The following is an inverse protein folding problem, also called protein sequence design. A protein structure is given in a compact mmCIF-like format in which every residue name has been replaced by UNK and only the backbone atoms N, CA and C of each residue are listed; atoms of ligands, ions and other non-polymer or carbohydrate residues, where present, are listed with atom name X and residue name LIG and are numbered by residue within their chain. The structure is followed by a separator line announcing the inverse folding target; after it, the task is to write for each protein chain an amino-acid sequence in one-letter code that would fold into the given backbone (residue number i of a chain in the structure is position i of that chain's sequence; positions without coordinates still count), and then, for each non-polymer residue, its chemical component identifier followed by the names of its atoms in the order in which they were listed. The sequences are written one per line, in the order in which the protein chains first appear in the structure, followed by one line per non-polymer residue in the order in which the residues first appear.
data_IF_225383087968
#
_entry.id   IF_225383087968
#
_cell.length_a   1.000
_cell.length_b   1.000
_cell.length_c   1.000
_cell.angle_alpha   90.00
_cell.angle_beta   90.00
_cell.angle_gamma   90.00
#
_symmetry.space_group_name_H-M   'P 1'
#
loop_
_entity.id
_entity.type
_entity.pdbx_description
1 polymer ?
#
# COMPACT_ATOMS: atom_id res chain seq x y z
N UNK A 1 -61.76 -2.48 38.38
CA UNK A 1 -60.60 -1.31 37.99
C UNK A 1 -59.13 -2.19 37.54
N UNK A 2 -58.98 -2.46 36.14
CA UNK A 2 -58.11 -2.09 35.53
C UNK A 2 -56.53 -2.31 35.45
N UNK A 3 -55.96 -3.41 34.82
CA UNK A 3 -55.00 -3.68 34.32
C UNK A 3 -53.60 -2.79 34.27
N UNK A 4 -52.30 -3.84 34.65
CA UNK A 4 -50.71 -3.17 33.96
C UNK A 4 -50.36 -4.39 35.27
N UNK A 5 -49.39 -5.12 35.23
CA UNK A 5 -48.37 -5.34 34.33
C UNK A 5 -47.45 -4.27 33.50
N UNK A 6 -46.71 -4.41 34.11
CA UNK A 6 -44.94 -3.81 32.77
C UNK A 6 -43.77 -3.63 33.67
N UNK A 7 -42.75 -4.38 33.12
CA UNK A 7 -41.17 -3.62 33.22
C UNK A 7 -40.24 -4.15 34.26
N UNK A 8 -40.17 -5.42 34.10
CA UNK A 8 -38.67 -5.83 34.21
C UNK A 8 -38.07 -6.21 33.15
N UNK A 9 -37.57 -5.51 32.45
CA UNK A 9 -37.15 -5.16 30.77
C UNK A 9 -36.40 -4.40 30.76
N UNK A 10 -34.75 -3.78 31.56
CA UNK A 10 -33.86 -2.85 31.20
C UNK A 10 -32.53 -3.37 31.84
N UNK A 11 -32.01 -4.46 30.83
CA UNK A 11 -30.50 -4.93 31.35
C UNK A 11 -30.43 -5.23 30.03
N UNK A 12 -30.69 -5.69 28.64
CA UNK A 12 -30.26 -6.22 27.09
C UNK A 12 -30.02 -4.72 26.01
N UNK A 13 -29.56 -3.82 26.59
CA UNK A 13 -29.48 -3.01 25.63
C UNK A 13 -28.07 -1.88 25.00
N UNK A 14 -26.67 -2.72 25.28
CA UNK A 14 -25.70 -2.45 25.14
C UNK A 14 -24.69 -3.24 24.00
N UNK A 15 -25.34 -3.68 23.04
CA UNK A 15 -24.51 -4.46 22.23
C UNK A 15 -24.54 -4.32 20.83
N UNK A 16 -25.54 -3.07 20.16
CA UNK A 16 -25.18 -3.20 18.51
C UNK A 16 -25.24 -1.80 18.12
N UNK A 17 -24.59 -0.74 18.75
CA UNK A 17 -23.58 0.21 18.36
C UNK A 17 -22.47 -0.15 17.04
N UNK A 18 -22.23 -0.91 16.39
CA UNK A 18 -20.68 -1.15 16.39
C UNK A 18 -20.03 -1.42 15.21
N UNK A 19 -21.40 -1.38 14.08
CA UNK A 19 -21.17 -2.39 12.87
C UNK A 19 -21.51 -1.44 11.20
N UNK A 20 -21.25 0.11 11.96
CA UNK A 20 -21.58 1.06 10.50
C UNK A 20 -20.49 1.73 10.08
N UNK A 21 -19.35 1.56 10.74
CA UNK A 21 -18.08 2.06 10.00
C UNK A 21 -17.55 1.64 8.77
N UNK A 22 -17.68 0.10 8.52
CA UNK A 22 -17.44 -0.41 7.17
C UNK A 22 -18.04 -0.50 6.17
N UNK A 23 -18.90 0.18 5.62
CA UNK A 23 -19.48 0.43 4.85
C UNK A 23 -19.04 2.33 4.15
N UNK A 24 -18.62 2.99 5.01
CA UNK A 24 -18.18 4.18 4.80
C UNK A 24 -16.68 4.44 4.10
N UNK A 25 -16.20 2.96 4.11
CA UNK A 25 -14.65 3.14 3.28
C UNK A 25 -14.49 2.47 1.98
N UNK A 26 -15.81 2.17 1.79
CA UNK A 26 -15.59 1.16 0.33
C UNK A 26 -16.36 2.72 -0.25
N UNK A 27 -16.99 3.25 -0.47
CA UNK A 27 -16.71 4.66 -1.09
C UNK A 27 -15.54 5.91 -0.86
N UNK A 28 -14.50 5.76 -0.54
CA UNK A 28 -13.53 6.75 -0.14
C UNK A 28 -12.12 5.87 -0.91
N UNK A 29 -11.50 7.06 -1.69
CA UNK A 29 -10.01 5.84 -1.41
C UNK A 29 -8.99 6.40 -0.26
N UNK A 30 -8.58 5.12 -0.07
CA UNK A 30 -6.90 5.45 0.64
C UNK A 30 -5.72 5.86 0.60
N UNK A 31 -5.62 6.72 0.67
CA UNK A 31 -4.58 7.45 0.73
C UNK A 31 -3.17 7.37 1.59
N UNK A 32 -2.00 6.97 0.99
CA UNK A 32 -0.72 6.90 1.79
C UNK A 32 -0.35 8.47 2.07
N UNK A 33 0.31 7.97 3.24
CA UNK A 33 0.93 9.28 3.66
C UNK A 33 2.55 9.27 3.55
N UNK A 34 3.25 10.44 2.83
CA UNK A 34 4.67 10.99 3.41
C UNK A 34 5.15 11.60 4.51
N UNK A 35 5.83 11.41 5.47
CA UNK A 35 6.24 12.31 5.98
C UNK A 35 7.57 12.88 5.43
N UNK A 36 8.17 12.98 4.34
CA UNK A 36 8.89 13.51 3.80
C UNK A 36 8.27 14.78 2.68
N UNK A 37 7.22 14.33 2.12
CA UNK A 37 6.79 15.28 1.45
C UNK A 37 5.76 16.66 2.32
N UNK A 38 6.45 18.00 1.52
CA UNK A 38 5.48 18.94 2.13
C UNK A 38 4.77 19.26 0.87
N UNK A 39 4.32 18.75 -0.16
CA UNK A 39 3.84 19.07 -1.45
C UNK A 39 3.42 18.14 -2.41
N UNK A 40 2.48 18.36 -3.47
CA UNK A 40 2.16 17.39 -4.54
C UNK A 40 3.41 16.58 -4.83
N UNK A 41 3.08 15.02 -5.71
CA UNK A 41 4.11 14.65 -6.27
C UNK A 41 3.52 14.33 -7.95
N UNK A 42 4.54 15.26 -8.79
CA UNK A 42 4.38 14.74 -10.25
C UNK A 42 4.41 13.85 -10.63
N UNK A 43 3.39 13.02 -11.23
CA UNK A 43 3.50 11.43 -12.35
C UNK A 43 3.28 11.96 -13.88
N UNK A 44 4.30 11.30 -14.83
CA UNK A 44 4.25 11.38 -16.39
C UNK A 44 2.83 10.30 -16.32
N UNK A 45 2.67 10.58 -17.71
CA UNK A 45 1.57 9.63 -17.94
C UNK A 45 2.25 8.41 -18.25
N UNK A 46 2.90 7.67 -18.19
CA UNK A 46 3.17 5.91 -18.06
C UNK A 46 3.27 5.56 -16.80
N UNK A 47 3.33 6.56 -15.38
CA UNK A 47 3.12 6.18 -14.08
C UNK A 47 1.59 6.68 -13.96
N UNK A 48 1.04 7.27 -14.05
CA UNK A 48 -0.92 7.54 -14.12
C UNK A 48 -1.02 5.68 -14.52
N UNK A 49 -0.86 5.26 -16.16
CA UNK A 49 -1.35 4.50 -16.49
C UNK A 49 -1.00 2.89 -15.79
N UNK A 50 0.63 3.29 -14.76
CA UNK A 50 0.96 1.87 -14.00
C UNK A 50 0.24 2.26 -12.65
N UNK A 51 0.09 3.23 -11.75
CA UNK A 51 -0.91 3.10 -10.84
C UNK A 51 -2.43 2.47 -10.83
N UNK A 52 -3.13 2.89 -11.83
CA UNK A 52 -4.22 2.17 -12.70
C UNK A 52 -3.94 0.79 -12.77
N UNK A 53 -3.29 0.28 -13.53
CA UNK A 53 -2.41 -1.25 -14.00
C UNK A 53 -2.81 -2.11 -12.68
N UNK A 54 -1.97 -1.62 -11.82
CA UNK A 54 -1.53 -1.67 -10.14
C UNK A 54 -2.95 -1.75 -9.07
N UNK A 55 -4.33 -1.52 -9.61
CA UNK A 55 -5.52 -0.91 -8.95
C UNK A 55 -5.11 -0.62 -7.48
N UNK A 56 -4.36 0.49 -7.42
CA UNK A 56 -4.12 1.59 -6.73
C UNK A 56 -5.05 2.47 -5.95
N UNK A 57 -5.27 2.74 -4.93
CA UNK A 57 -6.17 3.69 -4.47
C UNK A 57 -4.95 4.93 -4.69
N UNK A 58 -5.63 5.91 -5.00
CA UNK A 58 -4.71 7.39 -5.75
C UNK A 58 -5.36 8.39 -5.73
N UNK A 59 -5.27 9.47 -5.38
CA UNK A 59 -5.45 11.05 -5.99
C UNK A 59 -4.88 11.63 -7.13
N UNK A 60 -5.54 11.83 -7.99
CA UNK A 60 -4.77 12.50 -9.42
C UNK A 60 -5.49 14.09 -9.57
N UNK A 61 -4.86 14.89 -9.19
CA UNK A 61 -4.52 16.50 -9.88
C UNK A 61 -4.20 16.34 -11.57
N UNK A 62 -5.32 16.73 -12.38
CA UNK A 62 -5.06 17.10 -13.75
C UNK A 62 -4.82 18.73 -13.76
N UNK A 63 -3.80 19.11 -14.12
CA UNK A 63 -3.48 20.49 -14.02
C UNK A 63 -2.95 21.30 -15.47
N UNK A 64 -2.85 22.41 -15.57
CA UNK A 64 -2.10 23.08 -16.75
C UNK A 64 -1.13 24.12 -16.34
N UNK A 65 -0.18 24.24 -16.90
CA UNK A 65 0.80 25.46 -16.34
C UNK A 65 0.15 27.32 -16.51
N UNK A 66 -0.62 26.85 -17.31
CA UNK A 66 -0.99 28.60 -17.53
C UNK A 66 -2.75 28.66 -17.15
N UNK A 67 -2.81 28.22 -15.84
CA UNK A 67 -4.31 27.98 -15.73
C UNK A 67 -4.15 28.86 -14.10
N UNK A 68 -4.49 29.66 -13.99
CA UNK A 68 -4.32 30.53 -12.57
C UNK A 68 -5.59 29.84 -11.48
N UNK A 69 -6.67 29.21 -11.74
CA UNK A 69 -7.34 28.72 -10.77
C UNK A 69 -6.57 27.03 -10.41
N UNK A 70 -5.88 26.57 -11.52
CA UNK A 70 -4.23 25.26 -10.92
C UNK A 70 -3.42 26.14 -9.93
N UNK A 71 -3.32 27.13 -10.04
CA UNK A 71 -2.11 27.65 -9.24
C UNK A 71 -3.05 27.92 -7.86
N UNK A 72 -3.97 28.42 -7.72
CA UNK A 72 -4.74 28.29 -6.44
C UNK A 72 -4.66 26.92 -5.82
N UNK A 73 -5.48 25.93 -6.67
CA UNK A 73 -5.54 24.76 -6.08
C UNK A 73 -4.44 23.80 -5.34
N UNK A 74 -3.33 24.40 -6.36
CA UNK A 74 -1.80 23.64 -6.19
C UNK A 74 -1.32 24.52 -4.38
N UNK A 75 -2.18 25.71 -4.31
CA UNK A 75 -1.01 26.29 -2.73
C UNK A 75 -2.84 25.53 -1.74
N UNK A 76 -3.43 25.23 -2.25
CA UNK A 76 -4.15 24.59 -1.25
C UNK A 76 -4.25 22.98 -0.97
N UNK A 77 -3.89 22.36 -2.23
CA UNK A 77 -3.12 21.15 -1.83
C UNK A 77 -1.78 20.89 -0.70
N UNK A 78 -1.18 22.14 -1.24
CA UNK A 78 0.62 22.13 -0.65
C UNK A 78 -0.13 22.34 1.01
N UNK A 79 -1.22 22.90 1.03
CA UNK A 79 -1.88 23.27 2.87
C UNK A 79 -2.34 21.87 3.45
N UNK A 80 -2.81 21.39 2.26
CA UNK A 80 -3.37 19.94 2.74
C UNK A 80 -2.36 18.72 2.81
N UNK A 81 -1.55 18.48 2.49
CA UNK A 81 -0.48 17.80 2.59
C UNK A 81 0.30 18.21 3.50
N UNK A 82 0.58 19.34 4.09
CA UNK A 82 1.09 19.55 4.95
C UNK A 82 0.72 19.03 6.40
N UNK A 83 -0.96 19.13 6.48
CA UNK A 83 -1.43 19.36 7.88
C UNK A 83 -1.71 17.42 7.80
N UNK A 84 -1.98 16.79 6.74
CA UNK A 84 -2.22 15.18 6.71
C UNK A 84 -1.83 14.24 6.45
N UNK A 85 -0.30 14.78 6.00
CA UNK A 85 0.83 13.62 4.93
C UNK A 85 0.57 12.94 4.14
N UNK A 86 -0.94 13.44 3.49
CA UNK A 86 -1.53 12.31 2.42
C UNK A 86 -0.51 12.55 1.14
N UNK A 87 -0.53 11.56 0.68
CA UNK A 87 0.48 11.48 -0.90
C UNK A 87 -0.68 11.72 -1.83
N UNK A 88 -0.72 12.87 -2.66
CA UNK A 88 -1.75 13.28 -3.68
C UNK A 88 -1.05 13.41 -4.73
N UNK A 89 -1.06 13.09 -6.46
CA UNK A 89 -0.68 13.39 -7.49
C UNK A 89 -0.58 14.50 -8.22
N UNK A 90 0.17 15.11 -9.23
CA UNK A 90 -0.53 16.20 -10.14
C UNK A 90 0.01 15.26 -11.71
N UNK A 91 -0.80 16.12 -12.55
CA UNK A 91 0.12 15.62 -14.14
C UNK A 91 -0.57 17.00 -14.74
N UNK A 92 0.00 17.09 -16.21
CA UNK A 92 -0.02 18.14 -17.01
C UNK A 92 -0.92 17.67 -17.67
N UNK A 93 -1.81 18.36 -18.00
CA UNK A 93 -3.15 17.91 -19.19
C UNK A 93 -2.64 17.49 -20.22
N UNK A 94 -1.25 18.04 -20.76
CA UNK A 94 -1.24 17.26 -22.33
C UNK A 94 -0.34 16.04 -22.35
N UNK A 95 0.29 15.73 -21.20
CA UNK A 95 0.63 14.45 -20.00
C UNK A 95 -0.31 13.71 -20.43
N UNK A 96 -1.53 13.91 -19.45
CA UNK A 96 -2.79 13.02 -19.57
C UNK A 96 -3.86 13.17 -21.18
N UNK A 97 -3.37 13.68 -21.54
CA UNK A 97 -4.24 13.99 -23.10
C UNK A 97 -3.45 12.43 -23.50
N UNK A 98 -2.24 12.54 -23.65
CA UNK A 98 -1.53 10.94 -24.07
C UNK A 98 -2.20 9.85 -23.66
N UNK A 99 -2.62 9.71 -23.26
CA UNK A 99 -3.58 8.40 -22.46
C UNK A 99 -4.63 8.05 -22.14
N UNK A 100 -5.22 9.18 -22.19
CA UNK A 100 -6.59 9.20 -21.45
C UNK A 100 -7.79 9.13 -22.93
N UNK A 101 -7.04 8.96 -24.19
CA UNK A 101 -8.04 8.34 -25.21
C UNK A 101 -7.75 7.01 -25.57
N UNK A 102 -6.74 6.25 -24.74
CA UNK A 102 -6.71 5.00 -25.07
C UNK A 102 -7.00 3.94 -23.50
N UNK A 103 -6.71 5.26 -22.35
CA UNK A 103 -7.18 4.08 -21.19
C UNK A 103 -8.54 4.30 -20.29
N UNK A 104 -9.39 3.31 -20.77
CA UNK A 104 -11.10 3.82 -20.65
C UNK A 104 -11.28 3.74 -19.18
N UNK A 105 -10.38 4.00 -17.94
CA UNK A 105 -10.80 3.86 -16.81
C UNK A 105 -10.10 6.19 -16.57
N UNK A 106 -9.70 6.38 -17.58
CA UNK A 106 -9.62 7.87 -17.19
C UNK A 106 -10.66 8.59 -17.99
N UNK A 107 -10.90 9.11 -17.47
CA UNK A 107 -12.30 10.28 -18.01
C UNK A 107 -12.00 11.58 -18.52
N UNK A 108 -12.49 11.50 -19.84
CA UNK A 108 -12.57 13.22 -20.40
C UNK A 108 -12.25 14.53 -19.64
N UNK A 109 -10.79 15.24 -19.44
CA UNK A 109 -11.10 16.10 -18.63
C UNK A 109 -11.61 17.38 -19.10
N UNK A 110 -12.56 18.06 -19.44
CA UNK A 110 -12.21 19.73 -20.04
C UNK A 110 -11.57 20.92 -19.53
N UNK A 111 -11.68 20.90 -18.22
CA UNK A 111 -11.64 21.85 -17.23
C UNK A 111 -10.34 21.28 -16.74
N UNK A 112 -9.42 22.56 -16.30
CA UNK A 112 -7.97 22.47 -15.10
C UNK A 112 -8.47 23.93 -14.33
N UNK A 113 -8.23 23.20 -12.81
CA UNK A 113 -7.94 22.19 -12.35
C UNK A 113 -9.21 20.86 -11.91
N UNK A 114 -8.52 19.47 -12.50
CA UNK A 114 -9.44 18.18 -12.36
C UNK A 114 -8.84 17.57 -11.34
N UNK A 115 -9.74 17.24 -10.16
CA UNK A 115 -9.18 15.78 -9.38
C UNK A 115 -10.29 14.94 -9.92
N UNK A 116 -9.16 13.76 -9.65
CA UNK A 116 -9.68 12.61 -10.19
C UNK A 116 -9.19 11.62 -9.03
N UNK A 117 -10.61 10.67 -7.93
CA UNK A 117 -9.99 9.90 -7.22
C UNK A 117 -10.36 8.65 -7.58
N UNK A 118 -9.24 8.14 -7.76
CA UNK A 118 -9.16 6.29 -8.28
C UNK A 118 -9.32 5.17 -7.13
N UNK A 119 -10.09 4.30 -6.93
CA UNK A 119 -10.22 3.07 -5.80
C UNK A 119 -9.89 2.06 -6.48
N UNK A 120 -8.92 1.33 -6.68
CA UNK A 120 -8.68 0.17 -7.15
C UNK A 120 -8.82 0.22 -9.29
N UNK A 121 -7.57 0.69 -9.15
CA UNK A 121 -7.35 1.58 -10.57
C UNK A 121 -8.70 1.88 -11.34
N UNK A 122 -9.75 2.08 -10.08
CA UNK A 122 -11.33 2.49 -11.27
C UNK A 122 -11.41 3.97 -10.73
N UNK A 123 -12.20 4.62 -11.35
CA UNK A 123 -12.59 6.24 -11.38
C UNK A 123 -13.66 6.39 -10.08
N UNK A 124 -13.70 6.24 -8.87
CA UNK A 124 -14.29 6.52 -8.03
C UNK A 124 -15.34 7.89 -8.09
N UNK A 125 -14.80 8.99 -7.97
CA UNK A 125 -15.35 10.23 -8.35
C UNK A 125 -14.26 11.20 -9.21
N UNK A 126 -15.04 12.22 -10.09
CA UNK A 126 -14.06 13.44 -10.42
C UNK A 126 -14.87 14.68 -10.11
N UNK A 127 -13.65 15.82 -9.71
CA UNK A 127 -14.50 17.02 -9.30
C UNK A 127 -13.54 18.05 -10.58
N UNK A 128 -14.75 18.92 -10.63
CA UNK A 128 -13.84 19.86 -11.58
C UNK A 128 -14.22 21.86 -10.81
N UNK A 129 -12.90 22.34 -11.13
CA UNK A 129 -13.05 23.39 -10.35
C UNK A 129 -13.77 23.72 -8.38
N UNK A 130 -12.86 24.57 -8.11
CA UNK A 130 -12.15 24.67 -6.59
C UNK A 130 -13.05 26.45 -6.36
N UNK A 131 -13.40 26.53 -5.12
CA UNK A 131 -12.92 27.49 -4.64
C UNK A 131 -11.40 28.15 -3.88
N UNK A 132 -11.42 29.22 -4.10
CA UNK A 132 -9.87 29.48 -2.91
C UNK A 132 -10.48 29.63 -1.97
N UNK A 133 -11.12 28.70 -1.21
CA UNK A 133 -11.00 28.48 0.38
C UNK A 133 -10.71 27.21 0.75
N UNK A 134 -9.78 26.87 2.10
CA UNK A 134 -9.38 26.25 2.64
C UNK A 134 -10.86 24.65 3.23
N UNK A 135 -11.04 25.20 3.78
CA UNK A 135 -12.01 24.84 4.68
C UNK A 135 -12.93 24.19 3.42
N UNK A 136 -14.17 24.79 2.29
CA UNK A 136 -14.35 24.13 1.50
C UNK A 136 -13.67 22.48 1.14
N UNK A 137 -12.15 23.45 0.28
CA UNK A 137 -11.10 22.10 -0.34
C UNK A 137 -11.21 21.08 0.51
N UNK A 138 -10.60 21.47 2.15
CA UNK A 138 -10.45 19.97 2.86
C UNK A 138 -11.92 19.39 3.53
N UNK A 139 -12.39 19.85 3.40
CA UNK A 139 -14.24 18.98 3.69
C UNK A 139 -14.54 18.21 2.07
N UNK A 140 -14.05 18.39 1.15
CA UNK A 140 -14.42 18.24 0.24
C UNK A 140 -13.60 17.13 -0.29
N UNK A 141 -12.27 17.34 -0.07
CA UNK A 141 -11.55 16.11 0.19
C UNK A 141 -11.54 14.86 1.04
N UNK A 142 -12.29 15.39 2.35
CA UNK A 142 -11.89 14.36 3.52
C UNK A 142 -13.56 13.64 2.94
N UNK A 143 -14.54 14.29 1.88
CA UNK A 143 -15.72 13.31 1.95
C UNK A 143 -15.18 12.74 0.74
N UNK A 144 -14.04 12.30 -0.01
CA UNK A 144 -13.53 11.01 -0.70
C UNK A 144 -12.74 10.48 -0.71
N UNK A 145 -11.72 11.15 0.68
CA UNK A 145 -10.17 10.37 0.65
C UNK A 145 -10.57 9.81 2.46
N UNK A 146 -10.30 8.74 2.39
CA UNK A 146 -9.88 8.55 4.32
C UNK A 146 -8.70 7.95 3.95
N UNK A 147 -8.03 8.44 5.14
CA UNK A 147 -6.75 8.68 5.80
C UNK A 147 -6.03 7.59 6.23
N UNK A 148 -5.65 6.69 6.59
CA UNK A 148 -4.85 5.75 7.79
C UNK A 148 -3.56 6.22 8.04
N UNK A 149 -3.13 5.90 9.30
CA UNK A 149 -1.82 5.99 9.26
C UNK A 149 -0.41 5.17 8.66
N UNK A 150 -0.98 4.67 7.12
CA UNK A 150 -0.53 4.04 6.09
C UNK A 150 0.65 4.88 5.66
N UNK A 151 2.24 4.65 6.08
CA UNK A 151 2.94 5.47 5.12
C UNK A 151 4.17 5.01 4.42
N UNK A 152 4.35 5.45 3.18
CA UNK A 152 4.94 5.22 2.06
C UNK A 152 6.47 5.09 2.36
N UNK A 153 7.62 4.92 2.59
CA UNK A 153 8.84 4.93 2.73
C UNK A 153 9.69 4.98 1.59
N UNK A 154 9.11 5.01 0.45
CA UNK A 154 9.93 5.29 -0.88
C UNK A 154 10.52 6.84 -0.98
N UNK A 155 11.06 7.04 -1.75
CA UNK A 155 12.05 8.24 -1.76
C UNK A 155 11.49 9.05 -2.91
N UNK A 156 10.95 10.14 -3.03
CA UNK A 156 10.65 11.06 -3.97
C UNK A 156 11.54 12.04 -4.23
N UNK A 157 11.81 12.89 -5.82
CA UNK A 157 12.91 14.23 -5.61
C UNK A 157 11.82 15.18 -5.76
N UNK A 158 13.11 16.29 -4.68
CA UNK A 158 12.50 17.82 -5.46
C UNK A 158 13.42 18.35 -6.07
N UNK A 159 13.14 18.32 -7.37
CA UNK A 159 14.10 18.94 -8.61
C UNK A 159 14.68 20.59 -7.89
N UNK A 160 16.01 20.60 -7.55
CA UNK A 160 16.41 22.05 -7.08
C UNK A 160 15.91 23.11 -8.21
N UNK A 161 15.58 24.18 -7.13
CA UNK A 161 15.00 25.38 -8.10
C UNK A 161 13.25 25.15 -7.87
N UNK A 162 12.79 24.47 -7.89
CA UNK A 162 11.34 24.21 -7.76
C UNK A 162 10.62 23.99 -6.88
N UNK A 163 9.59 23.89 -6.18
CA UNK A 163 8.93 23.47 -4.70
C UNK A 163 8.23 22.21 -5.46
N UNK A 164 7.74 21.39 -6.43
CA UNK A 164 7.15 20.35 -6.79
C UNK A 164 8.39 18.85 -6.96
N UNK A 165 7.62 17.76 -6.07
CA UNK A 165 8.23 16.78 -6.10
C UNK A 165 8.28 16.00 -7.45
N UNK A 166 8.73 15.27 -7.78
CA UNK A 166 8.46 14.11 -9.15
C UNK A 166 8.51 12.60 -8.12
N UNK A 167 7.55 11.65 -8.86
CA UNK A 167 7.65 11.00 -8.95
C UNK A 167 8.73 9.98 -9.61
N UNK A 168 10.37 9.44 -9.28
CA UNK A 168 10.85 8.74 -10.03
C UNK A 168 10.80 7.47 -9.75
N UNK A 169 10.32 6.67 -10.73
CA UNK A 169 10.32 5.03 -10.93
C UNK A 169 11.78 5.12 -10.95
N UNK A 170 12.69 3.86 -10.14
CA UNK A 170 13.61 3.79 -10.38
C UNK A 170 15.06 4.54 -9.52
N UNK A 171 15.08 4.49 -8.16
CA UNK A 171 15.62 4.99 -7.51
C UNK A 171 16.46 3.94 -6.85
N UNK A 172 17.32 3.39 -6.55
CA UNK A 172 18.34 2.72 -5.75
C UNK A 172 18.39 3.48 -4.44
N UNK A 173 17.81 5.09 -4.11
CA UNK A 173 17.98 5.65 -3.12
C UNK A 173 17.40 5.33 -1.54
N UNK A 174 17.88 4.52 -0.74
CA UNK A 174 16.94 3.87 0.25
C UNK A 174 17.58 4.86 1.90
N UNK A 175 17.70 6.06 1.19
CA UNK A 175 17.91 7.36 2.64
C UNK A 175 16.75 7.20 3.64
N UNK A 176 15.63 6.85 3.02
CA UNK A 176 14.39 7.12 3.81
C UNK A 176 14.14 6.46 4.68
N UNK A 177 14.05 5.47 4.05
CA UNK A 177 13.96 4.08 4.95
C UNK A 177 15.15 3.18 5.88
N UNK A 178 16.50 3.79 5.53
CA UNK A 178 17.45 3.57 6.07
C UNK A 178 17.42 4.57 7.46
N UNK A 179 16.97 5.85 7.22
CA UNK A 179 16.57 6.66 8.58
C UNK A 179 15.31 6.25 9.21
N UNK A 180 14.29 5.98 8.67
CA UNK A 180 12.90 5.44 9.21
C UNK A 180 13.48 4.14 10.25
N UNK A 181 14.14 2.99 10.00
CA UNK A 181 14.70 1.84 10.26
C UNK A 181 15.72 2.65 11.59
N UNK A 182 16.37 3.37 11.19
CA UNK A 182 17.72 3.63 12.33
C UNK A 182 17.15 4.77 13.78
N UNK A 183 16.15 5.81 13.21
CA UNK A 183 15.46 6.45 13.98
C UNK A 183 14.04 6.02 15.09
N UNK A 184 13.60 4.80 14.76
CA UNK A 184 13.15 4.29 15.29
C UNK A 184 13.08 2.96 16.25
N UNK A 185 12.74 2.98 17.43
CA UNK A 185 13.20 1.78 18.36
C UNK A 185 12.18 0.63 17.87
N UNK A 186 11.08 0.77 17.33
CA UNK A 186 10.65 -0.74 16.95
C UNK A 186 9.69 -0.27 15.83
N UNK A 187 9.68 -0.69 14.41
CA UNK A 187 9.14 -0.35 13.48
C UNK A 187 9.38 -1.72 12.52
N UNK A 188 8.10 -1.57 11.85
CA UNK A 188 7.66 -2.43 10.88
C UNK A 188 7.69 -2.36 9.69
N UNK A 189 8.11 -2.98 8.35
CA UNK A 189 8.22 -2.33 7.06
C UNK A 189 7.34 -3.34 6.41
N UNK A 190 6.60 -3.11 5.62
CA UNK A 190 6.22 -4.23 4.22
C UNK A 190 6.85 -3.61 2.96
N UNK A 191 7.51 -4.59 2.56
CA UNK A 191 8.42 -4.59 1.55
C UNK A 191 7.41 -5.17 0.28
N UNK A 192 6.87 -4.59 -1.27
CA UNK A 192 5.70 -5.08 -1.69
C UNK A 192 6.65 -4.65 -3.19
N UNK A 193 6.14 -5.37 -4.09
CA UNK A 193 6.54 -5.24 -5.58
C UNK A 193 5.27 -5.10 -5.94
N UNK A 194 5.22 -4.32 -6.98
CA UNK A 194 3.90 -3.58 -7.56
C UNK A 194 3.72 -4.98 -8.64
N UNK A 195 4.30 -5.22 -8.98
CA UNK A 195 4.11 -6.52 -10.00
C UNK A 195 3.51 -8.19 -9.90
N UNK A 196 3.56 -7.90 -8.42
CA UNK A 196 3.37 -9.27 -7.59
C UNK A 196 1.65 -9.48 -7.22
N UNK A 197 1.30 -10.56 -8.23
CA UNK A 197 0.24 -11.24 -7.98
C UNK A 197 0.23 -11.53 -5.99
N UNK A 198 0.78 -11.81 -5.48
CA UNK A 198 0.71 -12.78 -4.10
C UNK A 198 0.90 -11.19 -2.97
N UNK A 199 1.63 -10.23 -3.86
CA UNK A 199 1.60 -8.93 -3.00
C UNK A 199 0.66 -7.96 -3.33
N UNK A 200 -0.57 -8.16 -4.17
CA UNK A 200 -1.64 -7.11 -4.23
C UNK A 200 -2.87 -8.14 -3.65
N UNK A 201 -2.55 -9.78 -3.65
CA UNK A 201 -3.69 -10.39 -2.69
C UNK A 201 -3.52 -10.02 -1.14
N UNK A 202 -2.03 -9.63 -1.18
CA UNK A 202 -1.61 -9.96 0.26
C UNK A 202 -2.21 -8.09 0.90
N UNK A 203 -2.11 -7.39 0.24
CA UNK A 203 -2.79 -6.02 0.55
C UNK A 203 -4.37 -5.64 0.41
N UNK A 204 -4.55 -6.07 -0.87
CA UNK A 204 -5.88 -6.38 -0.61
C UNK A 204 -6.73 -6.74 0.51
N UNK A 205 -6.72 -8.21 0.86
CA UNK A 205 -7.38 -9.29 1.61
C UNK A 205 -6.71 -9.16 3.01
N UNK A 206 -5.45 -8.91 2.93
CA UNK A 206 -5.28 -8.76 4.75
C UNK A 206 -4.47 -7.51 4.96
N UNK A 207 -3.23 -7.29 4.70
CA UNK A 207 -2.53 -5.98 4.77
C UNK A 207 -3.80 -4.32 5.49
N UNK A 208 -4.44 -4.16 4.00
CA UNK A 208 -5.14 -3.24 4.29
C UNK A 208 -6.42 -3.14 5.21
N UNK A 209 -7.24 -4.56 5.30
CA UNK A 209 -8.09 -4.67 6.50
C UNK A 209 -7.28 -4.43 7.73
N UNK A 210 -6.08 -5.03 8.05
CA UNK A 210 -5.27 -4.97 9.07
C UNK A 210 -5.13 -3.35 9.82
N UNK A 211 -4.35 -2.82 8.42
CA UNK A 211 -4.11 -0.95 8.64
C UNK A 211 -5.75 -0.53 9.28
N UNK A 212 -6.88 -0.95 8.76
CA UNK A 212 -8.22 -0.49 8.82
C UNK A 212 -8.75 -0.86 10.60
N UNK A 213 -8.33 -1.89 10.99
CA UNK A 213 -8.48 -2.05 12.21
C UNK A 213 -7.39 -1.63 13.62
N UNK A 214 -6.72 -0.88 13.26
CA UNK A 214 -5.99 -0.32 14.31
C UNK A 214 -6.52 1.28 14.71
N UNK A 215 -5.92 1.19 15.56
CA UNK A 215 -6.47 3.00 16.11
C UNK A 215 -5.32 4.48 15.88
N UNK A 216 -5.81 5.40 15.13
CA UNK A 216 -5.47 6.35 14.95
C UNK A 216 -3.83 6.95 15.44
N UNK A 217 -3.39 6.32 16.11
CA UNK A 217 -2.18 6.88 16.50
C UNK A 217 -1.13 5.20 15.95
N UNK A 218 -1.30 4.58 15.77
CA UNK A 218 -0.12 3.55 15.10
C UNK A 218 -0.16 3.94 13.85
N UNK A 219 1.20 3.30 13.63
CA UNK A 219 1.90 4.11 12.27
C UNK A 219 2.26 2.78 11.17
N UNK A 220 1.48 2.30 10.26
CA UNK A 220 1.87 0.95 9.20
C UNK A 220 2.92 1.50 8.14
N UNK A 221 4.11 0.75 8.16
CA UNK A 221 4.68 1.68 6.93
C UNK A 221 5.01 0.51 5.86
N UNK A 222 5.27 1.37 4.67
CA UNK A 222 5.46 0.50 3.28
C UNK A 222 6.45 0.67 2.56
N UNK A 223 7.77 0.12 1.68
CA UNK A 223 8.19 0.20 0.91
C UNK A 223 8.31 -1.08 0.03
N UNK A 224 7.82 0.60 -1.55
CA UNK A 224 7.70 -0.41 -2.65
C UNK A 224 9.39 -0.69 -3.21
N UNK A 225 9.84 -2.14 -3.79
CA UNK A 225 10.92 -2.59 -4.17
C UNK A 225 10.90 -2.59 -5.30
N UNK A 226 9.95 -2.72 -6.31
CA UNK A 226 10.15 -2.53 -8.06
C UNK A 226 11.23 -2.02 -8.62
N UNK A 227 12.13 -1.24 -8.37
CA UNK A 227 13.66 -0.86 -8.78
C UNK A 227 14.75 -2.38 -8.61
N UNK A 228 14.66 -2.78 -7.45
CA UNK A 228 15.57 -3.46 -7.04
C UNK A 228 15.27 -4.96 -7.61
N UNK A 229 14.10 -5.13 -7.63
CA UNK A 229 13.38 -6.50 -8.57
C UNK A 229 13.39 -6.39 -10.17
N UNK A 230 13.16 -5.84 -10.84
CA UNK A 230 12.86 -5.39 -11.98
C UNK A 230 13.97 -6.48 -12.81
N UNK A 231 13.74 -6.99 -13.16
CA UNK A 231 14.31 -7.89 -14.48
C UNK A 231 15.31 -8.60 -13.80
N UNK A 232 14.59 -9.51 -12.19
CA UNK A 232 15.26 -10.39 -11.77
C UNK A 232 15.05 -11.68 -12.22
N UNK A 233 16.10 -12.68 -12.77
CA UNK A 233 15.58 -13.61 -13.06
C UNK A 233 15.37 -14.97 -12.04
N UNK A 234 14.41 -15.84 -12.65
CA UNK A 234 13.93 -16.71 -11.35
C UNK A 234 14.76 -17.80 -10.79
N UNK A 235 16.15 -17.85 -11.40
CA UNK A 235 17.30 -18.14 -10.59
C UNK A 235 18.64 -17.55 -11.01
N UNK A 236 19.67 -18.36 -9.68
CA UNK A 236 20.76 -16.78 -9.60
C UNK A 236 21.41 -17.45 -11.13
N UNK A 237 21.79 -16.42 -12.10
CA UNK A 237 22.59 -17.14 -13.21
C UNK A 237 23.89 -16.98 -12.61
N UNK A 238 25.20 -17.57 -13.75
CA UNK A 238 26.32 -17.77 -12.98
C UNK A 238 27.28 -15.86 -13.28
N UNK A 239 27.97 -15.88 -12.52
CA UNK A 239 28.71 -14.48 -13.10
C UNK A 239 29.26 -14.36 -14.49
N UNK A 240 28.84 -13.33 -14.94
CA UNK A 240 29.20 -12.89 -16.41
C UNK A 240 27.54 -13.69 -17.33
N UNK A 241 26.64 -13.93 -16.91
CA UNK A 241 25.34 -14.09 -17.33
C UNK A 241 24.44 -12.89 -17.34
N UNK A 242 23.32 -13.19 -18.56
CA UNK A 242 22.55 -12.03 -18.54
C UNK A 242 21.37 -12.23 -17.73
N UNK A 243 21.66 -10.66 -16.41
CA UNK A 243 20.43 -11.11 -15.15
C UNK A 243 21.23 -11.15 -13.68
N UNK A 244 22.21 -11.46 -14.21
CA UNK A 244 23.15 -11.66 -12.98
C UNK A 244 23.43 -10.35 -12.13
N UNK A 245 23.83 -9.06 -12.92
CA UNK A 245 23.33 -7.54 -11.94
C UNK A 245 22.01 -7.25 -11.28
N UNK A 246 20.88 -7.36 -12.02
CA UNK A 246 19.70 -7.76 -11.58
C UNK A 246 19.54 -8.40 -10.40
N UNK A 247 19.84 -9.77 -10.33
CA UNK A 247 19.56 -10.61 -9.69
C UNK A 247 20.33 -9.99 -8.06
N UNK A 248 21.94 -9.99 -8.52
CA UNK A 248 22.43 -9.57 -7.41
C UNK A 248 22.28 -7.70 -6.52
N UNK A 249 21.58 -6.74 -7.74
CA UNK A 249 20.99 -5.64 -6.96
C UNK A 249 19.95 -6.26 -6.12
N UNK A 250 19.15 -7.13 -6.37
CA UNK A 250 18.06 -7.73 -5.70
C UNK A 250 18.39 -8.30 -4.18
N UNK A 251 19.17 -9.29 -4.78
CA UNK A 251 19.83 -10.28 -3.51
C UNK A 251 20.49 -9.51 -2.27
N UNK A 252 21.72 -8.07 -2.97
CA UNK A 252 21.82 -7.50 -2.30
C UNK A 252 20.46 -6.03 -1.15
N UNK A 253 19.95 -6.04 -2.08
CA UNK A 253 18.92 -5.38 -1.14
C UNK A 253 17.67 -6.09 0.26
N UNK A 254 17.84 -6.90 -0.45
CA UNK A 254 16.77 -8.03 0.56
C UNK A 254 17.80 -8.60 1.80
N UNK A 255 19.27 -8.54 1.47
CA UNK A 255 20.09 -8.96 2.46
C UNK A 255 20.52 -7.80 3.64
N UNK A 256 20.86 -6.40 2.98
CA UNK A 256 20.57 -5.51 3.59
C UNK A 256 19.66 -4.89 4.28
N UNK A 257 18.28 -5.68 3.94
CA UNK A 257 17.19 -5.62 4.62
C UNK A 257 16.38 -6.44 6.14
N UNK A 258 17.20 -7.50 5.65
CA UNK A 258 17.11 -8.68 6.56
C UNK A 258 16.03 -10.00 6.01
N UNK A 259 15.56 -9.65 5.03
CA UNK A 259 14.70 -10.86 4.58
C UNK A 259 15.09 -11.75 2.83
N UNK A 260 16.53 -11.46 2.92
CA UNK A 260 17.21 -12.12 1.91
C UNK A 260 17.47 -13.81 1.91
N UNK A 261 17.81 -14.08 3.17
CA UNK A 261 18.18 -16.05 3.47
C UNK A 261 17.10 -16.57 2.86
N UNK A 262 15.81 -16.33 2.90
CA UNK A 262 14.57 -17.19 2.68
C UNK A 262 14.67 -17.03 1.01
N UNK A 263 15.00 -17.57 0.26
CA UNK A 263 14.73 -17.41 -1.69
C UNK A 263 15.21 -16.52 -2.30
N UNK A 264 16.22 -16.15 -1.48
CA UNK A 264 16.84 -15.08 -1.85
C UNK A 264 16.02 -13.44 -2.28
N UNK A 265 15.61 -13.47 -0.64
CA UNK A 265 14.41 -12.28 -0.69
C UNK A 265 12.95 -13.13 -1.33
N UNK A 266 12.05 -12.92 -0.59
CA UNK A 266 11.01 -13.43 -1.11
C UNK A 266 9.90 -12.46 -0.80
N UNK A 267 8.78 -12.07 -1.50
CA UNK A 267 8.33 -11.33 -1.21
C UNK A 267 6.62 -11.86 -1.39
N UNK A 268 5.44 -10.96 -1.04
CA UNK A 268 5.42 -10.15 0.22
C UNK A 268 5.83 -10.62 1.25
N UNK A 269 6.66 -9.24 1.57
CA UNK A 269 7.88 -9.76 3.13
C UNK A 269 7.30 -8.53 4.47
N UNK A 270 6.77 -8.91 5.16
CA UNK A 270 7.16 -7.70 6.49
C UNK A 270 8.04 -7.63 7.13
N UNK A 271 9.24 -7.11 7.58
CA UNK A 271 10.35 -7.30 8.48
C UNK A 271 10.17 -5.81 9.41
N UNK A 272 10.40 -6.86 10.85
CA UNK A 272 10.64 -6.01 11.92
C UNK A 272 11.53 -5.82 12.55
N UNK A 273 12.04 -4.32 12.41
CA UNK A 273 13.35 -4.03 13.07
C UNK A 273 13.15 -3.25 14.27
N UNK A 274 13.99 -3.58 15.22
CA UNK A 274 14.49 -3.27 16.99
C UNK A 274 15.33 -2.23 16.84
N UNK A 275 15.43 -1.17 17.61
CA UNK A 275 16.91 -0.38 17.54
C UNK A 275 17.80 -0.59 16.07
N UNK A 276 17.45 -0.17 14.83
CA UNK A 276 18.21 -0.25 13.65
C UNK A 276 18.26 -1.70 13.25
N UNK A 277 18.01 -2.90 14.26
CA UNK A 277 18.70 -4.27 13.65
C UNK A 277 17.81 -4.94 13.04
N UNK A 278 17.67 -6.09 12.73
CA UNK A 278 16.21 -7.11 11.96
C UNK A 278 16.33 -7.89 13.26
N UNK A 279 14.86 -7.89 13.50
CA UNK A 279 14.35 -8.65 14.90
C UNK A 279 13.69 -9.81 14.30
N UNK A 280 12.61 -9.93 13.60
CA UNK A 280 12.07 -10.96 12.97
C UNK A 280 11.34 -10.41 11.86
N UNK A 281 11.06 -11.66 10.79
CA UNK A 281 10.36 -11.06 9.59
C UNK A 281 9.10 -12.22 9.17
N UNK A 282 8.01 -11.88 8.62
CA UNK A 282 7.16 -12.56 8.12
C UNK A 282 6.86 -12.75 6.60
N UNK A 283 6.34 -14.15 5.95
CA UNK A 283 6.64 -13.95 4.55
C UNK A 283 4.77 -14.50 4.13
N UNK A 284 4.67 -14.26 3.21
CA UNK A 284 3.03 -14.66 2.83
C UNK A 284 2.75 -15.15 0.92
N UNK A 285 2.33 -15.78 0.60
CA UNK A 285 2.43 -16.85 -0.20
C UNK A 285 3.68 -17.38 -0.53
N UNK A 286 4.70 -18.04 0.34
CA UNK A 286 5.78 -18.86 0.14
C UNK A 286 5.27 -20.29 -0.09
N UNK A 287 4.59 -20.81 -0.44
CA UNK A 287 4.35 -22.35 -0.54
C UNK A 287 4.56 -22.90 -1.95
N UNK A 288 5.70 -23.73 -2.31
CA UNK A 288 5.78 -24.77 -3.15
C UNK A 288 6.09 -25.77 -3.29
N UNK A 289 5.98 -26.89 -4.59
CA UNK A 289 5.98 -28.10 -4.55
C UNK A 289 5.42 -28.83 -3.46
N UNK A 290 4.02 -29.38 -4.24
CA UNK A 290 3.76 -30.31 -4.11
C UNK A 290 3.79 -31.48 -4.30
N UNK A 291 4.31 -32.12 -3.49
CA UNK A 291 4.61 -33.56 -2.98
C UNK A 291 3.34 -34.65 -2.32
N UNK A 292 3.43 -35.78 -3.60
CA UNK A 292 2.03 -37.16 -2.75
C UNK A 292 2.99 -37.98 -1.78
N UNK A 293 2.75 -38.23 -0.64
CA UNK A 293 3.30 -39.45 -0.19
C UNK A 293 2.02 -40.17 1.49
N UNK A 294 2.38 -41.42 1.00
CA UNK A 294 1.01 -42.38 1.63
C UNK A 294 0.10 -41.82 1.36
N UNK A 295 -0.57 -41.58 0.02
CA UNK A 295 -2.42 -40.97 -0.51
C UNK A 295 -2.84 -39.55 0.16
N UNK A 296 -1.37 -38.99 0.31
CA UNK A 296 -1.70 -37.77 1.14
C UNK A 296 -0.79 -36.53 0.21
N UNK A 297 -1.19 -35.29 0.79
CA UNK A 297 0.09 -33.65 -0.46
C UNK A 297 0.14 -33.34 0.57
N UNK A 298 1.11 -32.57 0.41
CA UNK A 298 1.79 -31.81 1.14
C UNK A 298 2.66 -30.81 0.41
N UNK A 299 3.16 -29.68 1.05
CA UNK A 299 4.42 -29.01 0.67
C UNK A 299 5.66 -28.94 1.07
N UNK A 300 6.68 -29.29 -0.09
CA UNK A 300 7.77 -29.34 0.70
C UNK A 300 8.78 -28.53 0.49
N UNK A 301 8.72 -26.98 0.22
CA UNK A 301 8.79 -25.54 0.25
C UNK A 301 7.80 -24.50 0.66
N UNK A 302 8.42 -24.33 1.76
CA UNK A 302 7.42 -23.03 2.93
C UNK A 302 8.28 -22.45 3.55
N UNK A 303 8.00 -21.04 4.09
CA UNK A 303 8.92 -20.61 4.65
C UNK A 303 8.90 -20.81 6.48
N UNK A 304 7.44 -20.80 6.47
CA UNK A 304 6.70 -21.89 8.13
C UNK A 304 6.76 -23.16 7.71
N UNK A 305 7.23 -23.59 8.92
CA UNK A 305 7.70 -25.01 9.32
C UNK A 305 6.05 -25.84 9.54
N UNK A 306 5.09 -25.28 10.00
CA UNK A 306 3.68 -25.06 10.34
C UNK A 306 2.95 -25.53 9.00
N UNK A 307 3.35 -25.17 7.68
CA UNK A 307 3.05 -25.01 6.50
C UNK A 307 3.48 -26.33 5.63
N UNK A 308 4.53 -27.04 6.27
CA UNK A 308 5.22 -28.04 6.00
C UNK A 308 4.54 -29.55 6.19
N UNK A 309 4.09 -29.19 7.38
CA UNK A 309 3.19 -30.50 8.66
C UNK A 309 1.86 -30.31 7.80
N UNK A 310 1.37 -29.65 6.97
CA UNK A 310 -0.13 -30.04 6.51
C UNK A 310 -0.11 -31.17 5.85
N UNK A 311 -0.71 -32.20 5.59
CA UNK A 311 -0.99 -33.20 4.96
C UNK A 311 -2.62 -33.04 4.84
N UNK A 312 -3.33 -33.24 3.41
CA UNK A 312 -4.69 -33.09 2.99
C UNK A 312 -4.72 -34.29 1.81
N UNK A 313 -5.75 -34.36 1.84
CA UNK A 313 -6.79 -35.33 0.98
C UNK A 313 -6.45 -34.97 -0.79
N UNK A 314 -6.27 -33.82 -0.67
CA UNK A 314 -6.35 -33.47 -2.40
C UNK A 314 -5.59 -31.67 -2.18
N UNK A 315 -4.93 -31.20 -3.53
CA UNK A 315 -4.11 -30.72 -3.78
C UNK A 315 -4.45 -29.49 -3.42
N UNK A 316 -5.88 -29.06 -3.67
CA UNK A 316 -7.02 -27.73 -3.15
C UNK A 316 -7.77 -27.75 -2.11
N UNK A 317 -7.69 -28.93 -1.09
CA UNK A 317 -7.82 -28.67 0.58
C UNK A 317 -6.43 -28.50 0.64
N UNK A 318 -5.10 -28.76 0.55
CA UNK A 318 -3.78 -28.82 0.98
C UNK A 318 -3.72 -27.21 0.74
N UNK A 319 -3.64 -26.37 -0.50
CA UNK A 319 -3.88 -24.86 -0.76
C UNK A 319 -4.72 -23.98 0.16
N UNK A 320 -5.90 -24.26 0.70
CA UNK A 320 -7.03 -24.16 1.25
C UNK A 320 -6.85 -23.81 2.90
N UNK A 321 -6.26 -25.01 3.54
CA UNK A 321 -5.37 -25.21 4.83
C UNK A 321 -4.25 -24.53 5.27
N UNK A 322 -3.04 -24.33 4.23
CA UNK A 322 -1.90 -23.50 4.16
C UNK A 322 -2.12 -22.32 4.31
N UNK A 323 -3.47 -21.55 3.08
CA UNK A 323 -3.38 -19.82 3.11
C UNK A 323 -4.14 -19.99 4.15
N UNK A 324 -4.71 -20.30 4.88
CA UNK A 324 -5.55 -20.34 6.07
C UNK A 324 -4.71 -19.94 7.48
N UNK A 325 -3.58 -21.15 7.03
CA UNK A 325 -2.60 -20.97 8.21
C UNK A 325 -1.74 -19.72 8.16
N UNK A 326 -1.36 -19.73 7.09
CA UNK A 326 -0.44 -18.34 6.81
C UNK A 326 -0.93 -17.18 6.82
N UNK A 327 -2.07 -16.90 6.10
CA UNK A 327 -3.19 -15.34 7.08
C UNK A 327 -2.58 -15.50 8.54
N UNK A 328 -3.13 -16.31 9.06
CA UNK A 328 -3.03 -16.54 10.70
C UNK A 328 -2.15 -16.38 11.31
N UNK A 329 -0.51 -16.75 10.75
CA UNK A 329 0.68 -16.67 10.85
C UNK A 329 1.33 -14.95 10.80
N UNK A 330 0.89 -14.76 9.72
CA UNK A 330 1.34 -13.34 8.92
C UNK A 330 0.65 -12.53 9.81
N UNK A 331 -1.11 -12.61 10.63
CA UNK A 331 -1.70 -11.82 11.53
C UNK A 331 -0.82 -11.90 12.78
N UNK A 332 -0.83 -12.74 13.10
CA UNK A 332 0.32 -12.61 14.39
C UNK A 332 1.37 -11.92 14.62
N UNK A 333 2.17 -12.34 13.30
CA UNK A 333 3.01 -11.48 13.32
C UNK A 333 2.71 -9.73 13.46
N UNK A 334 1.82 -9.06 12.87
CA UNK A 334 1.24 -7.72 12.88
C UNK A 334 0.46 -7.25 13.99
N UNK A 335 -0.09 -8.34 14.90
CA UNK A 335 -0.55 -8.18 15.96
C UNK A 335 0.53 -8.12 17.10
N UNK A 336 1.80 -8.56 17.17
CA UNK A 336 3.35 -8.15 17.55
C UNK A 336 3.35 -6.85 17.62
N UNK A 337 3.79 -6.64 15.94
CA UNK A 337 4.71 -5.83 15.83
C UNK A 337 4.56 -4.46 15.53
N UNK A 338 3.36 -4.28 15.04
CA UNK A 338 2.38 -3.42 14.85
C UNK A 338 1.33 -2.96 15.01
N UNK A 339 0.16 -3.40 16.02
CA UNK A 339 -0.30 -3.13 16.95
C UNK A 339 0.56 -2.82 18.17
N UNK A 340 0.93 -3.22 18.95
CA UNK A 340 1.83 -3.64 20.16
C UNK A 340 2.87 -2.07 20.00
N UNK A 341 2.87 -1.37 18.96
CA UNK A 341 3.88 0.28 19.40
C UNK A 341 2.89 0.80 19.59
N UNK A 342 3.06 1.28 21.15
CA UNK A 342 2.55 2.37 22.02
C UNK A 342 3.76 3.29 21.89
#
# INVERSE_FOLDING_TARGET
MLKKLFLLSTMALMTLGGLSSCNSEKSKVLSLKSEALDSYVKLSADDVEYHISTEDDFVLMVSQKTCSACTIAKKLLRTYISETNNLIYDIELSDYETISTSNKALPEVKNTPTFLFFKGGSLLKKIEGFKNDYDDFKNTFNRYIYSRNLYTLNTYEKVSGNSDWYYVENKSDTTILDKAISSNKDLTVYYSWLICSDCHNFHEKIYTKYINSLNSNSKAYEFEVTYFRSGKPGTKPNEGEDGYDEYMRWLNFATKYGFGEYLDGKIPALVNYKEGQVNEYAIFANDSNVIEEDGTFRYDTAYYNEVKEIRASSKAELKAQAEKLEIQLVQNFMDKYIKGAI
#
